data_IF_048502463640
#
_entry.id   IF_048502463640
#
_cell.length_a   1.000
_cell.length_b   1.000
_cell.length_c   1.000
_cell.angle_alpha   90.00
_cell.angle_beta   90.00
_cell.angle_gamma   90.00
#
_symmetry.space_group_name_H-M   'P 1'
#
loop_
_entity.id
_entity.type
_entity.pdbx_description
1 polymer ?
#
# COMPACT_ATOMS: atom_id res chain seq x y z
N UNK A 1 -14.84 12.98 2.40
CA UNK A 1 -13.64 13.58 2.97
C UNK A 1 -13.23 14.54 1.89
N UNK A 2 -12.49 15.52 2.98
CA UNK A 2 -11.80 16.37 1.71
C UNK A 2 -10.24 15.67 1.06
N UNK A 3 -10.08 16.24 0.02
CA UNK A 3 -8.61 15.59 -0.37
C UNK A 3 -7.78 15.82 0.20
N UNK A 4 -7.49 16.80 1.66
CA UNK A 4 -6.66 16.84 2.54
C UNK A 4 -6.46 15.79 3.53
N UNK A 5 -7.27 15.11 3.68
CA UNK A 5 -8.01 13.54 4.59
C UNK A 5 -6.92 12.83 4.17
N UNK A 6 -7.64 12.53 2.67
CA UNK A 6 -6.53 11.66 1.81
C UNK A 6 -5.30 11.61 1.84
N UNK A 7 -4.57 12.77 1.57
CA UNK A 7 -3.73 12.86 1.62
C UNK A 7 -2.91 12.81 3.03
N UNK A 8 -3.22 13.14 3.97
CA UNK A 8 -2.67 12.75 5.21
C UNK A 8 -2.29 11.51 5.43
N UNK A 9 -4.04 10.14 4.99
CA UNK A 9 -4.06 8.86 4.86
C UNK A 9 -2.58 8.44 4.29
N UNK A 10 -2.32 8.75 3.02
CA UNK A 10 -1.06 8.31 2.30
C UNK A 10 0.38 8.88 2.69
N UNK A 11 0.12 9.91 3.07
CA UNK A 11 1.46 9.94 4.48
C UNK A 11 1.81 9.12 5.23
N UNK A 12 0.74 8.61 6.23
CA UNK A 12 0.85 8.10 7.08
C UNK A 12 1.24 6.40 6.59
N UNK A 13 0.63 6.16 5.98
CA UNK A 13 1.02 4.91 4.69
C UNK A 13 2.39 5.22 4.41
N UNK A 14 3.04 5.72 4.26
CA UNK A 14 4.67 5.90 3.49
C UNK A 14 4.83 5.73 4.93
N UNK A 15 4.93 6.29 6.33
CA UNK A 15 5.32 6.58 7.42
C UNK A 15 5.59 5.31 7.74
N UNK A 16 4.72 4.20 7.88
CA UNK A 16 4.06 3.11 8.23
C UNK A 16 5.08 2.01 7.65
N UNK A 17 4.72 1.96 5.88
CA UNK A 17 6.09 1.07 5.10
C UNK A 17 7.31 1.22 5.67
N UNK A 18 8.05 2.66 5.48
CA UNK A 18 8.78 3.44 5.79
C UNK A 18 9.77 3.26 7.27
N UNK A 19 8.89 2.32 7.84
CA UNK A 19 9.26 2.41 9.60
C UNK A 19 9.02 0.95 9.43
N UNK A 20 8.49 0.44 8.37
CA UNK A 20 8.34 -1.11 8.89
C UNK A 20 7.38 -1.47 9.81
N UNK A 21 6.53 -0.79 9.73
CA UNK A 21 5.45 -0.79 11.20
C UNK A 21 4.06 -1.61 10.93
N UNK A 22 4.09 -2.65 11.01
CA UNK A 22 3.13 -3.46 10.12
C UNK A 22 1.41 -3.11 11.21
N UNK A 23 1.48 -2.98 12.36
CA UNK A 23 0.68 -2.95 12.93
C UNK A 23 0.14 -0.83 12.80
N UNK A 24 0.85 -0.33 12.36
CA UNK A 24 0.81 1.11 12.27
C UNK A 24 -0.09 1.29 10.85
N UNK A 25 0.47 -0.28 9.49
CA UNK A 25 -0.12 0.29 8.47
C UNK A 25 -1.56 -0.41 8.29
N UNK A 26 -1.68 -1.40 9.51
CA UNK A 26 -2.74 -2.07 9.32
C UNK A 26 -4.00 -1.29 10.04
N UNK A 27 -3.51 -0.52 10.81
CA UNK A 27 -4.68 0.56 11.26
C UNK A 27 -5.47 1.39 10.41
N UNK A 28 -4.98 1.56 9.11
CA UNK A 28 -5.17 2.78 7.99
C UNK A 28 -5.89 1.72 7.89
N UNK A 29 -6.38 0.58 7.71
CA UNK A 29 -7.09 -0.64 6.51
C UNK A 29 -8.51 -0.96 7.19
N UNK A 30 -9.58 -0.89 6.37
CA UNK A 30 -10.48 -1.38 6.59
C UNK A 30 -10.91 -2.61 7.04
N UNK A 31 -11.71 -3.53 8.10
CA UNK A 31 -11.47 -4.55 8.77
C UNK A 31 -11.43 -5.83 7.01
N UNK A 32 -12.37 -5.31 5.60
CA UNK A 32 -12.31 -6.51 5.20
C UNK A 32 -11.94 -5.65 3.80
N UNK A 33 -10.53 -4.69 3.84
CA UNK A 33 -10.37 -3.89 2.72
C UNK A 33 -9.33 -5.36 1.84
N UNK A 34 -9.63 -4.60 0.54
CA UNK A 34 -9.22 -5.48 -0.27
C UNK A 34 -7.51 -5.05 -0.95
N UNK A 35 -6.25 -5.99 -1.60
CA UNK A 35 -5.18 -5.09 -1.64
C UNK A 35 -5.34 -5.91 -2.88
N UNK A 36 -4.72 -5.77 -4.11
CA UNK A 36 -4.43 -5.97 -5.50
C UNK A 36 -3.66 -5.35 -5.78
N UNK A 37 -2.33 -7.03 -6.60
CA UNK A 37 -0.51 -5.95 -6.42
C UNK A 37 -0.59 -7.68 -7.76
N UNK A 38 0.02 -7.37 -8.74
CA UNK A 38 1.02 -7.90 -9.48
C UNK A 38 2.05 -9.09 -9.43
N UNK A 39 2.17 -8.17 -8.41
CA UNK A 39 3.59 -9.14 -7.52
C UNK A 39 2.67 -10.44 -6.91
N UNK A 40 1.46 -10.33 -6.25
CA UNK A 40 0.85 -11.32 -5.19
C UNK A 40 0.37 -12.10 -6.70
N UNK A 41 0.21 -12.22 -7.50
CA UNK A 41 -0.32 -13.02 -8.78
C UNK A 41 1.10 -13.84 -9.22
N UNK A 42 2.39 -12.97 -9.09
CA UNK A 42 3.70 -13.82 -9.12
C UNK A 42 3.69 -15.00 -8.06
N UNK A 43 4.07 -14.53 -6.69
CA UNK A 43 4.06 -15.06 -5.67
C UNK A 43 3.36 -15.99 -5.07
N UNK A 44 1.99 -15.49 -5.18
CA UNK A 44 0.76 -16.68 -4.80
C UNK A 44 -0.08 -16.39 -6.02
N UNK A 45 -0.21 -17.34 -6.86
CA UNK A 45 -0.88 -17.51 -7.97
C UNK A 45 -2.28 -17.67 -7.79
N UNK A 46 -2.62 -18.43 -6.90
CA UNK A 46 -3.88 -18.59 -6.34
C UNK A 46 -4.98 -18.30 -6.03
N UNK A 47 -4.27 -16.74 -5.52
CA UNK A 47 -5.13 -15.65 -5.02
C UNK A 47 -5.37 -14.94 -6.67
N UNK A 48 -5.04 -14.73 -8.01
CA UNK A 48 -4.92 -14.41 -8.87
C UNK A 48 -4.67 -12.83 -8.79
N UNK A 49 -3.97 -12.27 -8.05
CA UNK A 49 -3.27 -11.31 -7.56
C UNK A 49 -3.72 -10.59 -6.46
N UNK A 50 -5.58 -11.13 -5.85
CA UNK A 50 -6.52 -10.20 -5.01
C UNK A 50 -6.36 -11.27 -3.17
N UNK A 51 -6.20 -10.36 -2.44
CA UNK A 51 -6.94 -10.54 -1.13
C UNK A 51 -7.59 -9.73 0.04
N UNK A 52 -7.90 -10.50 0.55
CA UNK A 52 -9.01 -9.59 1.39
C UNK A 52 -8.77 -9.61 2.92
N UNK A 53 -8.87 -8.54 3.85
CA UNK A 53 -9.17 -8.81 5.30
C UNK A 53 -7.71 -8.70 5.83
N UNK A 54 -7.72 -7.64 7.42
CA UNK A 54 -6.51 -7.64 7.90
C UNK A 54 -5.81 -9.02 7.84
N UNK A 55 -6.05 -10.25 8.19
CA UNK A 55 -5.11 -11.35 8.59
C UNK A 55 -4.55 -11.93 7.11
N UNK A 56 -5.02 -11.36 5.90
CA UNK A 56 -4.61 -11.70 4.40
C UNK A 56 -3.52 -10.55 4.17
N UNK A 57 -3.75 -9.65 3.92
CA UNK A 57 -3.07 -8.40 4.57
C UNK A 57 -1.69 -8.30 5.28
N UNK A 58 -1.93 -8.84 6.48
CA UNK A 58 -0.55 -8.86 7.68
C UNK A 58 -0.15 -9.66 7.51
N UNK A 59 -0.65 -11.30 6.40
CA UNK A 59 0.36 -12.12 5.87
C UNK A 59 1.22 -11.85 5.13
N UNK A 60 0.55 -10.92 3.98
CA UNK A 60 1.40 -10.17 2.58
C UNK A 60 2.24 -9.44 3.49
N UNK A 61 1.67 -8.52 4.37
CA UNK A 61 3.05 -7.13 4.47
C UNK A 61 4.17 -7.66 5.16
N UNK A 62 3.31 -8.61 6.23
CA UNK A 62 4.53 -8.86 7.08
C UNK A 62 5.91 -9.41 6.58
N UNK A 63 5.36 -10.62 5.29
CA UNK A 63 6.55 -11.09 4.41
C UNK A 63 6.72 -10.22 3.31
N UNK A 64 6.47 -9.75 2.79
CA UNK A 64 7.29 -8.04 2.44
C UNK A 64 8.38 -7.37 3.08
N UNK A 65 7.84 -7.05 4.51
CA UNK A 65 9.16 -6.71 5.43
C UNK A 65 9.93 -7.48 6.07
N UNK A 66 9.87 -8.97 5.94
CA UNK A 66 10.69 -9.83 6.29
C UNK A 66 11.84 -10.23 5.01
N UNK A 67 11.51 -10.18 4.05
CA UNK A 67 12.22 -10.34 2.57
C UNK A 67 13.29 -8.64 2.38
N UNK A 68 12.00 -7.73 2.60
CA UNK A 68 12.66 -6.63 1.90
C UNK A 68 13.26 -5.57 3.38
N UNK A 69 14.05 -6.10 4.11
CA UNK A 69 14.26 -5.34 5.36
C UNK A 69 15.19 -3.71 5.08
N UNK A 70 15.19 -3.28 4.24
CA UNK A 70 15.90 -2.19 3.69
C UNK A 70 15.16 -1.63 2.39
N UNK A 71 13.56 -1.75 2.30
CA UNK A 71 12.76 -1.13 1.75
C UNK A 71 12.52 0.12 2.33
N UNK A 72 12.50 1.29 1.02
CA UNK A 72 12.22 2.93 1.36
C UNK A 72 11.06 2.92 0.32
N UNK A 73 10.38 3.82 0.33
CA UNK A 73 9.52 4.48 -0.79
C UNK A 73 10.10 5.51 -0.35
N UNK A 74 9.88 6.39 -1.29
CA UNK A 74 10.40 7.85 -1.81
C UNK A 74 9.03 8.14 -2.49
N UNK A 75 7.96 9.06 -2.53
CA UNK A 75 7.21 9.66 -2.58
C UNK A 75 6.79 10.74 -3.03
N UNK A 76 6.78 10.48 -4.87
CA UNK A 76 6.75 11.59 -5.94
C UNK A 76 6.09 12.64 -6.30
N UNK A 77 4.68 11.85 -6.26
CA UNK A 77 3.42 12.55 -6.45
C UNK A 77 2.00 11.64 -5.74
N UNK A 78 1.22 12.69 -5.14
CA UNK A 78 -0.28 12.69 -4.72
C UNK A 78 -0.95 13.51 -5.41
N UNK A 79 -1.62 12.35 -6.11
CA UNK A 79 -3.26 12.98 -6.64
C UNK A 79 -4.78 12.94 -5.83
N UNK A 80 -5.40 13.31 -5.10
CA UNK A 80 -6.28 12.88 -4.33
C UNK A 80 -7.45 13.46 -4.98
N UNK A 81 -8.48 12.59 -4.60
CA UNK A 81 -9.82 13.23 -4.48
C UNK A 81 -10.67 12.89 -3.39
N UNK A 82 -12.32 13.16 -3.28
CA UNK A 82 -13.03 12.84 -2.37
C UNK A 82 -13.09 11.25 -1.46
N UNK A 83 -12.30 10.06 -3.21
CA UNK A 83 -12.74 8.96 -2.77
C UNK A 83 -11.88 8.00 -2.66
N UNK A 84 -10.40 8.89 -3.26
CA UNK A 84 -9.28 7.76 -3.44
C UNK A 84 -8.33 9.18 -3.67
N UNK A 85 -6.91 8.38 -2.96
CA UNK A 85 -5.75 8.69 -3.73
C UNK A 85 -4.93 8.13 -4.91
N UNK A 86 -4.25 8.75 -5.71
CA UNK A 86 -3.52 8.05 -6.56
C UNK A 86 -2.08 8.56 -5.91
N UNK A 87 -1.06 7.56 -5.68
CA UNK A 87 0.46 7.61 -5.68
C UNK A 87 0.90 7.50 -6.42
N UNK A 88 2.30 8.04 -6.85
CA UNK A 88 3.51 7.81 -7.52
C UNK A 88 4.42 7.42 -6.17
N UNK A 89 5.49 6.74 -6.82
CA UNK A 89 6.30 6.38 -5.58
C UNK A 89 7.74 5.93 -6.19
N UNK A 90 8.80 6.10 -5.78
CA UNK A 90 10.11 5.11 -5.99
C UNK A 90 10.18 4.26 -5.13
N UNK A 91 10.61 2.88 -5.11
CA UNK A 91 10.87 1.97 -4.35
C UNK A 91 12.36 1.55 -4.57
N UNK A 92 12.91 1.72 -3.48
CA UNK A 92 14.48 1.63 -3.02
C UNK A 92 14.37 0.38 -2.34
N UNK A 93 15.24 -0.63 -2.96
CA UNK A 93 15.88 -1.83 -2.21
C UNK A 93 17.57 -2.15 -2.50
N UNK A 94 17.86 -2.30 -0.88
CA UNK A 94 19.28 -2.21 -1.49
C UNK A 94 19.57 -3.76 -2.47
N UNK A 95 20.62 -3.37 -3.38
CA UNK A 95 20.69 -4.42 -4.32
C UNK A 95 20.04 -4.66 -5.26
N UNK A 96 18.89 -3.87 -5.25
CA UNK A 96 17.74 -3.75 -6.07
C UNK A 96 17.75 -2.59 -6.85
N UNK A 97 17.92 -3.06 -8.28
CA UNK A 97 17.52 -1.76 -8.91
C UNK A 97 15.98 -0.98 -8.59
N UNK A 98 15.62 0.79 -8.52
CA UNK A 98 14.59 1.23 -8.30
C UNK A 98 13.77 1.00 -9.12
N UNK A 99 12.60 1.15 -8.31
CA UNK A 99 11.27 0.40 -9.11
C UNK A 99 10.37 1.66 -9.25
N UNK A 100 9.60 2.38 -10.19
CA UNK A 100 8.60 3.20 -9.89
C UNK A 100 7.01 2.37 -10.09
N UNK A 101 6.37 2.90 -8.78
CA UNK A 101 5.44 2.56 -8.40
C UNK A 101 4.16 3.40 -8.49
N UNK A 102 2.87 3.30 -9.21
CA UNK A 102 1.60 3.59 -8.76
C UNK A 102 0.72 3.17 -8.26
N UNK A 103 -0.04 3.59 -7.37
CA UNK A 103 -0.91 2.72 -6.30
C UNK A 103 -1.88 3.91 -6.22
N UNK A 104 -3.32 2.88 -5.94
CA UNK A 104 -4.44 3.49 -6.36
C UNK A 104 -4.95 3.19 -4.35
N UNK A 105 -5.46 4.08 -3.38
CA UNK A 105 -5.48 3.87 -2.20
C UNK A 105 -7.56 4.53 -2.33
N UNK A 106 -8.37 3.75 -2.57
CA UNK A 106 -9.53 3.76 -1.79
C UNK A 106 -10.26 4.19 -0.55
N UNK A 107 -10.29 4.69 -0.23
CA UNK A 107 -10.45 5.81 1.25
C UNK A 107 -12.31 5.75 1.45
N UNK A 108 -12.97 5.25 2.34
CA UNK A 108 -14.31 5.05 2.74
C UNK A 108 -14.46 6.70 3.53
N UNK A 109 -15.42 7.08 4.06
CA UNK A 109 -15.81 8.21 4.59
C UNK A 109 -15.46 8.14 5.93
N UNK A 110 -14.85 7.80 6.47
CA UNK A 110 -14.57 7.51 8.17
C UNK A 110 -13.12 7.17 8.01
N UNK A 111 -12.22 7.42 7.29
CA UNK A 111 -10.51 7.65 7.15
C UNK A 111 -9.83 6.09 7.03
N UNK A 112 -10.83 5.39 6.19
CA UNK A 112 -10.18 3.79 6.23
C UNK A 112 -10.12 3.40 4.90
N UNK A 113 -9.02 2.67 4.63
CA UNK A 113 -8.35 2.07 3.45
C UNK A 113 -9.46 0.89 3.21
N UNK A 114 -10.21 1.30 1.69
CA UNK A 114 -10.98 -0.01 1.24
C UNK A 114 -10.08 -1.04 0.53
N UNK A 115 -10.04 -0.44 0.20
CA UNK A 115 -9.31 -1.37 -1.47
C UNK A 115 -7.68 -0.16 -1.63
N UNK A 116 -6.77 -1.22 -2.21
CA UNK A 116 -5.19 -0.59 -2.57
C UNK A 116 -4.81 -1.38 -4.02
N UNK A 117 -4.68 -0.94 -5.14
CA UNK A 117 -4.44 -1.57 -6.59
C UNK A 117 -2.74 -0.83 -6.86
N UNK A 118 -1.97 -2.21 -6.89
CA UNK A 118 -0.46 -1.47 -7.09
C UNK A 118 -0.29 -1.43 -8.91
N UNK A 119 0.19 -1.02 -9.52
CA UNK A 119 0.72 -0.82 -10.68
C UNK A 119 2.06 -0.74 -11.17
N UNK A 120 2.99 -1.33 -11.43
CA UNK A 120 3.92 -1.26 -11.78
C UNK A 120 4.41 -2.20 -13.32
N UNK A 121 5.26 -1.39 -14.00
CA UNK A 121 5.76 -1.80 -15.80
C UNK A 121 7.29 -2.65 -15.69
#
# INVERSE_FOLDING_TARGET
MTSQANTDIAHRWFEAFNSHDLEKLLSLYDEDAKHYSPKLKIRQPETHGLIQGKTALRTWWKDAFDRLPSLQYECTSLTPNDKRIFMEYTRHVSNEPDMLVAEVLEINKVGFITASRVYHG
#
